data_IF_395602444024
#
_entry.id   IF_395602444024
#
_cell.length_a   1.000
_cell.length_b   1.000
_cell.length_c   1.000
_cell.angle_alpha   90.00
_cell.angle_beta   90.00
_cell.angle_gamma   90.00
#
_symmetry.space_group_name_H-M   'P 1'
#
loop_
_entity.id
_entity.type
_entity.pdbx_description
1 polymer ?
#
# COMPACT_ATOMS: atom_id res chain seq x y z
N UNK A 1 9.22 29.21 0.94
CA UNK A 1 8.81 28.14 0.39
C UNK A 1 9.71 27.32 -0.27
N UNK A 2 10.82 27.49 -0.54
CA UNK A 2 11.81 26.31 -1.33
C UNK A 2 12.52 25.85 -0.14
N UNK A 3 12.83 25.08 0.45
CA UNK A 3 13.94 24.75 1.27
C UNK A 3 13.91 23.41 1.22
N UNK A 4 14.92 22.55 1.65
CA UNK A 4 15.48 21.50 1.42
C UNK A 4 14.23 20.23 1.86
N UNK A 5 14.08 20.18 2.82
CA UNK A 5 12.85 19.14 3.54
C UNK A 5 11.99 19.88 2.35
N UNK A 6 11.29 20.62 1.94
CA UNK A 6 10.23 20.50 0.79
C UNK A 6 10.18 20.32 -0.79
N UNK A 7 11.61 20.19 -0.87
CA UNK A 7 12.43 19.66 -1.99
C UNK A 7 12.50 17.85 -1.62
N UNK A 8 12.67 17.14 -0.60
CA UNK A 8 12.54 16.26 -0.37
C UNK A 8 10.91 15.09 -0.41
N UNK A 9 10.28 16.13 0.79
CA UNK A 9 8.56 15.76 0.40
C UNK A 9 8.10 16.25 -1.40
N UNK A 10 8.54 16.97 -1.98
CA UNK A 10 8.51 16.80 -3.48
C UNK A 10 9.20 15.48 -4.10
N UNK A 11 10.16 15.21 -3.90
CA UNK A 11 10.27 13.76 -4.40
C UNK A 11 8.90 12.41 -3.87
N UNK A 12 8.80 12.24 -2.61
CA UNK A 12 8.10 12.04 -2.20
C UNK A 12 6.42 11.48 -3.08
N UNK A 13 6.09 12.83 -3.43
CA UNK A 13 5.05 13.17 -4.22
C UNK A 13 5.79 12.68 -5.77
N UNK A 14 6.74 12.93 -5.98
CA UNK A 14 7.20 12.64 -7.76
C UNK A 14 6.89 10.84 -7.69
N UNK A 15 7.19 10.00 -6.54
CA UNK A 15 7.60 8.40 -6.15
C UNK A 15 5.87 8.46 -6.41
N UNK A 16 5.18 8.52 -5.88
CA UNK A 16 3.87 8.36 -6.00
C UNK A 16 3.06 8.22 -7.12
N UNK A 17 3.40 9.57 -8.09
CA UNK A 17 3.28 9.68 -9.32
C UNK A 17 3.66 8.91 -10.37
N UNK A 18 4.71 8.52 -10.14
CA UNK A 18 5.70 7.78 -10.99
C UNK A 18 5.00 6.04 -10.80
N UNK A 19 4.58 5.48 -9.50
CA UNK A 19 4.00 4.34 -9.28
C UNK A 19 2.55 3.90 -9.75
N UNK A 20 2.04 5.21 -10.09
CA UNK A 20 0.38 5.47 -11.02
C UNK A 20 0.88 5.13 -12.38
N UNK A 21 1.92 5.66 -13.08
CA UNK A 21 2.04 5.76 -14.60
C UNK A 21 2.36 4.31 -14.62
N UNK A 22 3.44 3.56 -13.36
CA UNK A 22 3.50 2.11 -13.66
C UNK A 22 2.57 1.21 -13.64
N UNK A 23 1.38 1.60 -12.85
CA UNK A 23 0.13 1.07 -12.66
C UNK A 23 -0.27 0.50 -14.29
N UNK A 24 -0.71 1.72 -14.90
CA UNK A 24 -1.01 2.12 -15.96
C UNK A 24 -0.19 1.42 -17.18
N UNK A 25 0.92 1.00 -17.40
CA UNK A 25 1.84 0.48 -17.84
C UNK A 25 2.33 -1.37 -17.42
N UNK A 26 1.30 -1.49 -16.43
CA UNK A 26 1.34 -3.12 -16.18
C UNK A 26 2.35 -3.18 -14.98
N UNK A 27 3.21 -2.96 -14.77
CA UNK A 27 4.94 -3.03 -13.93
C UNK A 27 4.63 -2.54 -12.62
N UNK A 28 3.04 -3.58 -11.77
CA UNK A 28 2.73 -3.25 -10.48
C UNK A 28 3.87 -3.73 -9.74
N UNK A 29 4.78 -4.46 -9.69
CA UNK A 29 5.93 -4.95 -8.97
C UNK A 29 6.96 -3.74 -8.75
N UNK A 30 6.96 -2.53 -10.20
CA UNK A 30 8.05 -1.54 -10.18
C UNK A 30 7.21 -0.32 -9.48
N UNK A 31 5.50 0.03 -9.39
CA UNK A 31 5.00 0.61 -9.21
C UNK A 31 4.90 0.19 -7.48
N UNK A 32 5.00 -0.76 -6.73
CA UNK A 32 4.89 -0.92 -5.45
C UNK A 32 6.45 -0.55 -5.04
N UNK A 33 7.74 -0.80 -5.97
CA UNK A 33 8.87 -0.24 -5.59
C UNK A 33 9.01 1.17 -5.13
N UNK A 34 8.25 2.18 -6.06
CA UNK A 34 8.22 3.50 -6.34
C UNK A 34 7.51 3.76 -4.99
N UNK A 35 6.32 3.34 -4.53
CA UNK A 35 6.11 3.52 -3.54
C UNK A 35 6.64 3.60 -1.79
N UNK A 36 7.60 2.66 -2.05
CA UNK A 36 8.66 2.10 -1.19
C UNK A 36 9.55 2.94 -0.91
N UNK A 37 9.79 3.76 -2.54
CA UNK A 37 11.11 4.52 -2.65
C UNK A 37 10.25 5.98 -1.80
N UNK A 38 8.94 6.06 -2.14
CA UNK A 38 8.37 7.20 -1.49
C UNK A 38 8.38 7.57 0.12
N UNK A 39 8.28 6.02 0.80
CA UNK A 39 7.96 6.16 2.05
C UNK A 39 9.96 6.85 2.42
N UNK A 40 10.88 6.03 2.19
CA UNK A 40 12.26 6.56 2.33
C UNK A 40 12.52 7.80 2.51
N UNK A 41 11.65 8.75 0.90
CA UNK A 41 11.74 10.01 1.35
C UNK A 41 10.98 10.89 1.99
N UNK A 42 9.87 9.98 2.70
CA UNK A 42 8.62 10.68 3.95
C UNK A 42 9.52 10.99 5.08
N UNK A 43 10.40 10.05 5.24
CA UNK A 43 10.72 9.17 6.63
C UNK A 43 12.39 10.58 6.26
N UNK A 44 12.75 10.51 5.22
CA UNK A 44 13.64 11.34 5.16
C UNK A 44 13.47 13.33 5.03
N UNK A 45 12.11 13.42 4.87
CA UNK A 45 12.09 15.04 4.59
C UNK A 45 11.76 15.60 6.43
N UNK A 46 11.04 14.44 6.86
CA UNK A 46 10.95 14.81 8.33
C UNK A 46 11.98 14.57 9.08
N UNK A 47 13.35 13.95 8.93
CA UNK A 47 14.28 14.20 9.58
C UNK A 47 15.31 15.33 9.13
N UNK A 48 15.14 15.99 7.88
CA UNK A 48 15.73 17.21 7.51
C UNK A 48 15.03 18.01 7.74
N UNK A 49 14.24 18.16 7.85
CA UNK A 49 13.08 19.27 8.65
C UNK A 49 13.24 19.35 10.04
N UNK A 50 13.84 18.11 10.90
CA UNK A 50 13.71 18.57 12.17
C UNK A 50 15.52 19.11 12.28
N UNK A 51 16.51 18.20 11.58
CA UNK A 51 17.51 18.59 12.46
C UNK A 51 17.93 19.92 11.54
N UNK A 52 17.48 20.49 10.48
CA UNK A 52 17.61 22.01 10.02
C UNK A 52 16.72 22.63 10.62
N UNK A 53 16.19 22.38 11.24
CA UNK A 53 14.85 23.39 12.11
C UNK A 53 14.13 24.12 11.00
N UNK A 54 13.55 23.45 9.57
CA UNK A 54 13.00 23.95 9.04
C UNK A 54 11.55 23.81 8.85
N UNK A 55 11.24 23.18 10.55
CA UNK A 55 9.59 23.34 10.22
C UNK A 55 8.76 24.48 9.89
N UNK A 56 7.51 24.22 9.40
CA UNK A 56 6.55 25.33 8.58
C UNK A 56 5.37 24.83 8.60
N UNK A 57 4.40 25.43 8.86
CA UNK A 57 2.98 25.25 8.68
C UNK A 57 2.48 24.84 7.26
N UNK A 58 3.34 25.45 6.26
CA UNK A 58 3.57 25.07 4.72
C UNK A 58 4.04 23.61 4.61
N UNK A 59 5.17 23.19 4.85
CA UNK A 59 5.68 22.06 4.85
C UNK A 59 5.22 21.03 5.55
N UNK A 60 4.32 21.13 6.77
CA UNK A 60 3.24 20.68 7.24
C UNK A 60 1.81 19.92 6.44
N UNK A 61 1.63 20.88 5.36
CA UNK A 61 0.63 20.57 4.85
C UNK A 61 1.12 19.73 3.27
N UNK A 62 2.08 20.25 2.89
CA UNK A 62 2.49 19.74 1.82
C UNK A 62 3.25 18.34 1.92
N UNK A 63 3.64 17.86 2.87
CA UNK A 63 3.80 17.03 3.19
C UNK A 63 2.53 16.02 3.33
N UNK A 64 1.45 16.22 4.08
CA UNK A 64 0.11 15.84 4.11
C UNK A 64 -0.79 15.33 2.75
N UNK A 65 -0.07 16.57 1.70
CA UNK A 65 -0.52 16.04 0.19
C UNK A 65 0.40 14.97 0.00
N UNK A 66 1.41 15.01 -0.41
CA UNK A 66 2.52 14.32 -1.01
C UNK A 66 1.98 12.71 -0.31
N UNK A 67 1.99 12.39 0.64
CA UNK A 67 1.12 11.39 1.24
C UNK A 67 0.42 10.88 0.81
N UNK A 68 -0.61 11.34 0.42
CA UNK A 68 -2.02 11.97 0.15
C UNK A 68 -2.06 11.09 -1.38
N UNK A 69 -1.40 11.47 -2.04
CA UNK A 69 -1.01 10.45 -3.54
C UNK A 69 -0.10 9.34 -3.35
N UNK A 70 1.47 9.59 -2.67
CA UNK A 70 2.02 8.24 -2.32
C UNK A 70 1.09 7.23 -1.49
N UNK A 71 0.39 7.35 -0.44
CA UNK A 71 0.15 6.49 0.17
C UNK A 71 -1.14 6.39 0.59
N UNK A 72 -2.18 7.15 -0.55
CA UNK A 72 -3.34 7.00 -0.44
C UNK A 72 -3.74 6.17 -2.33
N UNK A 73 -3.38 7.73 -2.78
CA UNK A 73 -3.89 7.27 -4.25
C UNK A 73 -3.05 6.43 -5.37
N UNK A 74 -1.59 6.19 -4.86
CA UNK A 74 -0.75 4.99 -5.73
C UNK A 74 -1.42 3.62 -5.59
N UNK A 75 -1.25 3.17 -4.19
CA UNK A 75 -2.03 1.95 -3.47
C UNK A 75 -3.26 2.08 -4.11
N UNK A 76 -3.96 2.99 -3.78
CA UNK A 76 -5.71 2.88 -4.53
C UNK A 76 -5.59 2.40 -5.59
N UNK A 77 -4.88 2.90 -7.01
CA UNK A 77 -4.50 2.59 -8.18
C UNK A 77 -4.29 1.11 -8.26
N UNK A 78 -3.39 0.65 -7.83
CA UNK A 78 -2.09 -0.83 -7.33
C UNK A 78 -3.41 -1.80 -7.46
N UNK A 79 -3.86 -1.34 -6.67
CA UNK A 79 -5.36 -2.50 -6.09
C UNK A 79 -6.37 -2.73 -7.04
N UNK A 80 -6.63 -1.70 -7.82
CA UNK A 80 -7.49 -1.13 -8.38
C UNK A 80 -7.05 -2.33 -9.97
N UNK A 81 -5.96 -2.10 -10.28
CA UNK A 81 -5.12 -3.43 -11.46
C UNK A 81 -5.21 -4.63 -10.45
N UNK A 82 -4.90 -5.07 -9.65
CA UNK A 82 -4.84 -6.28 -8.75
C UNK A 82 -5.87 -6.28 -9.17
N UNK A 83 -7.06 -5.80 -8.39
CA UNK A 83 -8.54 -6.63 -8.33
C UNK A 83 -9.44 -7.01 -9.86
N UNK A 84 -8.79 -5.69 -10.80
CA UNK A 84 -8.51 -6.21 -12.27
C UNK A 84 -8.31 -7.56 -12.76
N UNK A 85 -7.16 -7.63 -12.14
CA UNK A 85 -6.33 -9.02 -12.67
C UNK A 85 -7.10 -10.22 -11.70
N UNK A 86 -7.46 -10.08 -10.92
CA UNK A 86 -8.04 -10.95 -10.22
C UNK A 86 -9.54 -11.35 -10.96
N UNK A 87 -10.32 -10.86 -11.40
CA UNK A 87 -11.80 -10.68 -12.27
C UNK A 87 -11.13 -11.37 -13.40
N UNK A 88 -10.35 -11.89 -13.77
CA UNK A 88 -9.89 -12.29 -15.17
C UNK A 88 -8.67 -13.60 -14.91
N UNK A 89 -8.92 -13.87 -13.54
CA UNK A 89 -8.07 -14.86 -13.21
C UNK A 89 -8.36 -16.61 -13.96
N UNK A 90 -9.63 -16.69 -13.86
CA UNK A 90 -10.21 -18.33 -14.73
C UNK A 90 -9.59 -18.36 -16.65
N UNK A 91 -9.42 -17.10 -16.57
CA UNK A 91 -9.27 -16.55 -18.31
C UNK A 91 -7.57 -16.93 -18.11
N UNK A 92 -6.96 -16.23 -17.64
CA UNK A 92 -5.52 -16.33 -17.09
C UNK A 92 -4.58 -18.00 -17.37
N UNK A 93 -5.66 -18.48 -16.44
CA UNK A 93 -5.27 -20.17 -16.09
C UNK A 93 -5.17 -20.91 -17.53
N UNK A 94 -6.38 -20.78 -18.15
CA UNK A 94 -6.54 -21.59 -19.53
C UNK A 94 -5.69 -21.34 -20.54
N UNK A 95 -5.12 -20.12 -20.32
CA UNK A 95 -4.23 -19.34 -21.05
C UNK A 95 -2.69 -19.02 -21.51
N UNK A 96 -2.30 -19.50 -19.66
CA UNK A 96 -1.04 -19.11 -19.15
C UNK A 96 -0.35 -19.36 -19.82
N UNK A 97 -0.13 -21.44 -20.56
CA UNK A 97 1.15 -21.60 -20.99
C UNK A 97 1.47 -21.23 -22.32
N UNK A 98 0.70 -20.85 -23.04
CA UNK A 98 0.32 -20.19 -24.33
C UNK A 98 1.43 -18.78 -24.99
N UNK A 99 0.74 -18.54 -23.67
CA UNK A 99 1.14 -16.80 -23.34
C UNK A 99 2.55 -16.48 -22.50
N UNK A 100 2.63 -17.41 -21.77
CA UNK A 100 3.95 -17.18 -20.66
C UNK A 100 5.27 -17.43 -21.59
N UNK A 101 5.06 -17.99 -22.87
CA UNK A 101 6.07 -18.33 -24.04
C UNK A 101 6.50 -17.07 -24.37
N UNK A 102 5.75 -16.01 -24.95
CA UNK A 102 6.08 -14.74 -25.70
C UNK A 102 6.25 -13.73 -24.08
N UNK A 103 7.54 -13.13 -23.86
CA UNK A 103 7.76 -11.91 -22.57
C UNK A 103 7.11 -10.92 -23.28
N UNK A 104 6.62 -11.02 -24.48
CA UNK A 104 6.23 -9.27 -25.11
C UNK A 104 4.56 -9.25 -24.25
N UNK A 105 4.09 -9.87 -24.38
CA UNK A 105 2.37 -10.54 -23.64
C UNK A 105 2.51 -10.34 -22.22
N UNK A 106 3.68 -10.29 -21.22
CA UNK A 106 3.78 -9.90 -19.88
C UNK A 106 3.42 -8.52 -19.84
N UNK A 107 4.42 -7.68 -20.81
CA UNK A 107 4.38 -6.23 -20.70
C UNK A 107 2.41 -5.34 -20.40
N UNK A 108 2.29 -6.07 -21.67
CA UNK A 108 1.03 -5.47 -22.22
C UNK A 108 -0.37 -6.15 -21.35
N UNK A 109 -0.20 -7.07 -20.17
CA UNK A 109 -1.11 -8.01 -20.20
C UNK A 109 -2.21 -6.49 -19.37
N UNK A 110 -1.62 -6.52 -18.10
CA UNK A 110 -2.83 -5.52 -17.86
C UNK A 110 -3.51 -4.02 -17.90
N UNK A 111 -2.53 -3.53 -19.36
CA UNK A 111 -3.19 -2.66 -20.00
C UNK A 111 -4.36 -2.58 -20.69
N UNK A 112 -3.77 -3.86 -21.66
CA UNK A 112 -5.01 -4.90 -21.88
C UNK A 112 -6.01 -5.30 -21.68
N UNK A 113 -5.75 -5.49 -20.44
CA UNK A 113 -7.11 -6.04 -19.19
C UNK A 113 -7.80 -4.75 -19.24
N UNK A 114 -7.12 -3.85 -18.70
CA UNK A 114 -7.77 -2.14 -18.38
C UNK A 114 -8.95 -1.59 -19.80
N UNK A 115 -8.43 -1.87 -20.97
CA UNK A 115 -8.93 -1.75 -21.77
C UNK A 115 -9.75 -2.34 -22.30
N UNK A 116 -9.81 -3.99 -22.57
CA UNK A 116 -11.11 -5.16 -22.33
C UNK A 116 -12.05 -4.25 -21.19
N UNK A 117 -11.98 -3.97 -19.90
CA UNK A 117 -12.89 -3.91 -19.41
C UNK A 117 -13.04 -2.74 -19.06
N UNK A 118 -12.55 -1.67 -19.54
CA UNK A 118 -13.05 -0.45 -20.11
C UNK A 118 -14.31 -0.32 -20.83
N UNK A 119 -13.59 -1.43 -21.94
CA UNK A 119 -15.01 -1.39 -23.09
C UNK A 119 -16.31 -2.05 -22.88
N UNK A 120 -16.00 -3.33 -21.68
CA UNK A 120 -17.00 -4.23 -21.37
C UNK A 120 -17.59 -3.18 -20.41
N UNK A 121 -17.41 -2.44 -19.73
CA UNK A 121 -18.08 -1.54 -18.58
C UNK A 121 -18.78 -0.73 -19.66
N UNK A 122 -18.38 0.04 -20.50
CA UNK A 122 -18.85 0.66 -21.31
C UNK A 122 -20.32 0.40 -21.73
N UNK A 123 -20.05 -0.88 -22.30
CA UNK A 123 -21.32 -1.73 -22.82
C UNK A 123 -22.38 -1.95 -22.31
N UNK A 124 -21.77 -2.31 -21.10
CA UNK A 124 -23.17 -2.89 -19.75
C UNK A 124 -23.68 -1.57 -19.61
N UNK A 125 -22.88 -0.94 -19.40
CA UNK A 125 -24.17 0.86 -18.81
C UNK A 125 -24.30 1.29 -19.73
N UNK A 126 -24.56 0.95 -21.18
CA UNK A 126 -25.59 1.64 -22.37
C UNK A 126 -26.83 0.22 -22.46
N UNK A 127 -26.22 -0.95 -22.09
CA UNK A 127 -27.25 -2.05 -22.46
C UNK A 127 -28.19 -2.69 -21.20
N UNK A 128 -27.40 -2.68 -19.97
CA UNK A 128 -28.27 -2.76 -19.33
C UNK A 128 -27.32 -3.48 -17.75
N UNK A 129 -27.22 -2.81 -16.69
CA UNK A 129 -26.48 -2.13 -15.18
C UNK A 129 -26.44 -3.27 -14.69
N UNK A 130 -26.13 -4.86 -14.92
CA UNK A 130 -26.17 -5.87 -14.44
C UNK A 130 -25.30 -6.64 -13.83
N UNK A 131 -23.80 -6.49 -14.00
CA UNK A 131 -22.94 -7.11 -13.89
C UNK A 131 -22.41 -6.25 -12.19
N UNK A 132 -22.68 -6.57 -11.50
CA UNK A 132 -22.03 -6.28 -9.90
C UNK A 132 -20.24 -6.56 -9.65
N UNK A 133 -19.72 -7.56 -10.72
CA UNK A 133 -18.50 -7.84 -10.41
C UNK A 133 -17.50 -6.92 -11.38
N UNK A 134 -18.19 -6.15 -11.89
CA UNK A 134 -17.40 -5.07 -12.92
C UNK A 134 -17.49 -3.66 -11.79
N UNK A 135 -17.77 -3.56 -11.11
CA UNK A 135 -18.20 -2.33 -9.80
C UNK A 135 -16.77 -3.07 -8.94
N UNK A 136 -16.29 -3.84 -8.84
CA UNK A 136 -15.21 -4.32 -7.77
C UNK A 136 -14.51 -3.82 -7.67
N UNK A 137 -13.68 -3.00 -8.83
CA UNK A 137 -12.19 -2.62 -8.46
C UNK A 137 -12.32 -1.33 -7.94
N UNK A 138 -13.45 -0.78 -7.94
CA UNK A 138 -14.01 0.45 -7.58
C UNK A 138 -13.64 0.75 -5.57
N UNK A 139 -13.42 -0.50 -4.96
CA UNK A 139 -13.79 -0.40 -4.07
C UNK A 139 -12.33 -0.44 -3.78
N UNK A 140 -11.34 -0.23 -4.37
CA UNK A 140 -9.75 -0.08 -3.90
C UNK A 140 -9.79 1.69 -3.92
N UNK A 141 -10.63 2.32 -4.86
CA UNK A 141 -10.85 3.80 -4.10
C UNK A 141 -11.11 4.41 -3.31
N UNK A 142 -12.01 3.46 -1.90
CA UNK A 142 -11.63 3.75 -0.54
C UNK A 142 -10.77 3.87 0.24
N UNK A 143 -9.26 3.32 -0.12
CA UNK A 143 -7.70 3.78 0.42
C UNK A 143 -7.60 4.95 0.30
N UNK A 144 -7.84 5.56 -0.59
CA UNK A 144 -7.75 7.12 -0.69
C UNK A 144 -8.18 7.53 -0.30
N UNK A 145 -9.91 7.30 -0.51
CA UNK A 145 -10.78 8.25 0.42
C UNK A 145 -10.36 8.51 1.78
N UNK A 146 -10.69 6.89 2.48
CA UNK A 146 -10.32 7.08 4.16
C UNK A 146 -8.97 7.40 4.52
N UNK A 147 -7.94 7.40 3.19
CA UNK A 147 -6.63 8.20 3.37
C UNK A 147 -7.06 9.52 3.42
N UNK A 148 -7.99 10.39 2.77
CA UNK A 148 -7.79 11.90 3.16
C UNK A 148 -7.96 12.58 4.29
N UNK A 149 -9.22 11.79 4.67
CA UNK A 149 -10.09 11.73 6.20
C UNK A 149 -9.06 11.67 7.29
N UNK A 150 -8.34 10.30 7.25
CA UNK A 150 -7.34 10.25 8.06
C UNK A 150 -6.14 11.53 8.27
N UNK A 151 -5.40 11.86 7.01
CA UNK A 151 -4.46 12.98 7.07
C UNK A 151 -4.92 14.42 7.29
N UNK A 152 -6.44 14.21 6.76
CA UNK A 152 -6.63 15.74 7.24
C UNK A 152 -7.26 15.45 9.21
N UNK A 153 -7.87 14.83 9.68
CA UNK A 153 -8.00 14.51 11.09
C UNK A 153 -6.61 14.47 11.66
N UNK A 154 -5.26 14.26 11.12
CA UNK A 154 -4.61 14.15 11.74
C UNK A 154 -3.45 15.73 11.93
N UNK A 155 -3.88 16.27 10.69
CA UNK A 155 -3.59 17.98 10.89
C UNK A 155 -4.35 19.34 11.64
N UNK A 156 -5.26 18.59 11.61
CA UNK A 156 -6.72 19.23 12.90
C UNK A 156 -6.21 19.44 14.39
N UNK A 157 -5.50 17.81 14.85
CA UNK A 157 -6.08 17.34 16.07
C UNK A 157 -4.21 17.25 16.66
N UNK A 158 -4.13 18.83 17.21
CA UNK A 158 -2.70 18.91 18.22
C UNK A 158 -2.66 17.82 19.34
N UNK A 159 -3.64 17.04 19.26
CA UNK A 159 -3.36 16.07 21.09
C UNK A 159 -2.66 15.02 20.55
N UNK A 160 -2.78 14.55 19.36
CA UNK A 160 -1.81 13.02 18.95
C UNK A 160 -0.27 13.06 18.68
N UNK A 161 0.27 13.96 19.75
CA UNK A 161 1.51 14.09 19.88
C UNK A 161 1.95 12.53 20.57
N UNK A 162 1.79 12.06 21.11
CA UNK A 162 2.22 10.78 21.78
C UNK A 162 1.55 9.45 21.48
N UNK A 163 0.04 9.30 20.76
CA UNK A 163 -0.38 8.01 20.59
C UNK A 163 -1.02 7.73 19.38
N UNK A 164 -0.55 7.10 18.28
CA UNK A 164 -1.40 6.74 17.63
C UNK A 164 -2.61 6.19 17.08
N UNK A 165 -3.94 6.43 16.78
CA UNK A 165 -5.04 6.16 16.40
C UNK A 165 -5.46 5.95 15.16
N UNK A 166 -5.52 4.46 14.35
CA UNK A 166 -5.68 4.16 13.22
C UNK A 166 -4.42 3.57 12.64
N UNK A 167 -4.84 3.16 12.10
CA UNK A 167 -3.27 2.70 11.05
C UNK A 167 -2.96 3.27 10.36
N UNK A 168 -1.56 3.80 10.52
CA UNK A 168 -1.00 5.01 9.22
C UNK A 168 -0.79 4.81 7.88
N UNK A 169 -1.00 5.92 6.85
CA UNK A 169 -1.27 5.84 5.76
C UNK A 169 0.34 5.27 4.81
N UNK A 170 1.10 5.56 5.61
CA UNK A 170 2.45 4.91 4.76
C UNK A 170 2.17 3.34 5.33
N UNK A 171 1.99 2.71 6.23
CA UNK A 171 1.87 1.11 7.03
C UNK A 171 1.01 0.66 5.88
N UNK A 172 -0.51 1.34 6.01
CA UNK A 172 -1.47 0.71 5.16
C UNK A 172 -0.99 0.36 3.77
N UNK A 173 -0.27 1.23 2.61
CA UNK A 173 0.58 1.61 1.45
C UNK A 173 1.29 0.70 1.30
N UNK A 174 2.30 0.50 2.30
CA UNK A 174 3.07 -1.01 2.51
C UNK A 174 2.29 -2.01 2.10
N UNK A 175 1.37 -2.75 3.04
CA UNK A 175 0.81 -3.43 3.14
C UNK A 175 0.36 -4.09 1.90
N UNK A 176 -0.17 -3.33 0.89
CA UNK A 176 -1.42 -3.18 -0.03
C UNK A 176 0.03 -3.39 -0.90
N UNK A 177 1.29 -2.87 -0.80
CA UNK A 177 2.38 -3.27 -1.68
C UNK A 177 2.77 -5.01 -1.98
N UNK A 178 2.57 -5.87 -0.80
CA UNK A 178 2.66 -6.92 -1.04
C UNK A 178 2.43 -8.10 -1.82
N UNK A 179 0.98 -7.43 -2.59
CA UNK A 179 0.07 -8.26 -3.43
C UNK A 179 0.64 -8.12 -4.83
N UNK A 180 1.39 -7.08 -5.27
CA UNK A 180 1.87 -7.25 -6.53
C UNK A 180 2.91 -8.03 -6.36
N UNK A 181 4.08 -7.87 -4.98
CA UNK A 181 5.20 -7.95 -5.23
C UNK A 181 5.28 -9.98 -5.30
N UNK A 182 4.07 -10.23 -4.59
CA UNK A 182 4.35 -11.61 -4.05
C UNK A 182 3.48 -12.54 -5.45
N UNK A 183 2.85 -11.68 -6.32
CA UNK A 183 2.17 -11.72 -7.68
C UNK A 183 3.50 -12.29 -8.09
N UNK A 184 4.56 -11.08 -8.49
CA UNK A 184 5.20 -11.25 -9.56
C UNK A 184 6.38 -12.40 -8.97
N UNK A 185 6.57 -12.47 -7.97
CA UNK A 185 7.48 -13.91 -7.39
C UNK A 185 7.15 -15.18 -7.79
N UNK A 186 5.82 -15.34 -7.33
CA UNK A 186 4.77 -16.45 -7.44
C UNK A 186 4.27 -16.44 -9.01
N UNK A 187 4.64 -15.75 -10.28
CA UNK A 187 4.20 -15.71 -11.60
C UNK A 187 4.14 -17.02 -12.16
N UNK A 188 5.67 -17.08 -11.86
CA UNK A 188 6.60 -18.46 -12.62
C UNK A 188 5.85 -19.77 -12.17
N UNK A 189 5.64 -19.91 -11.23
CA UNK A 189 5.58 -21.06 -10.65
C UNK A 189 4.21 -21.06 -9.80
N UNK A 190 3.30 -20.48 -11.10
CA UNK A 190 1.60 -20.47 -11.05
C UNK A 190 0.84 -21.85 -11.29
N UNK A 191 1.14 -22.74 -10.89
CA UNK A 191 0.59 -23.97 -10.50
C UNK A 191 -0.88 -24.42 -10.23
N UNK A 192 -1.72 -24.92 -10.94
CA UNK A 192 -2.94 -25.28 -10.89
C UNK A 192 -3.03 -25.72 -8.79
N UNK A 193 -2.17 -26.03 -8.08
CA UNK A 193 -1.71 -26.97 -7.32
C UNK A 193 -1.57 -25.89 -5.56
N UNK A 194 -1.80 -24.68 -6.08
CA UNK A 194 -1.33 -23.98 -4.94
C UNK A 194 -2.40 -23.04 -4.56
N UNK A 195 -3.47 -23.22 -3.72
CA UNK A 195 -4.68 -22.99 -3.33
C UNK A 195 -4.52 -21.37 -2.44
N UNK A 196 -3.07 -21.23 -1.99
CA UNK A 196 -3.10 -19.83 -1.52
C UNK A 196 -2.64 -18.79 -2.01
N UNK A 197 -2.30 -18.74 -3.68
CA UNK A 197 -1.77 -17.91 -4.45
C UNK A 197 -3.31 -17.62 -5.24
N UNK A 198 -3.86 -18.68 -5.33
CA UNK A 198 -5.48 -18.70 -5.68
C UNK A 198 -6.16 -17.76 -4.81
N UNK A 199 -5.88 -18.01 -3.73
CA UNK A 199 -6.86 -17.00 -2.79
C UNK A 199 -6.62 -15.59 -2.40
N UNK A 200 -5.34 -15.17 -2.47
CA UNK A 200 -4.70 -14.71 -2.07
C UNK A 200 -5.04 -13.23 -2.98
N UNK A 201 -5.06 -13.60 -4.72
CA UNK A 201 -5.48 -12.61 -5.62
C UNK A 201 -6.74 -13.22 -6.31
N UNK A 202 -7.58 -14.05 -5.68
CA UNK A 202 -9.11 -13.33 -6.05
C UNK A 202 -9.60 -12.23 -5.41
N UNK A 203 -10.34 -11.34 -6.55
CA UNK A 203 -10.67 -10.66 -6.84
C UNK A 203 -11.84 -10.05 -4.87
N UNK A 204 -12.71 -11.11 -4.69
CA UNK A 204 -13.18 -10.45 -3.43
C UNK A 204 -12.16 -10.37 -2.71
N UNK A 205 -11.53 -11.05 -2.38
CA UNK A 205 -10.44 -11.30 -1.13
C UNK A 205 -9.60 -10.02 -0.99
N UNK A 206 -8.94 -9.50 -2.36
CA UNK A 206 -8.25 -7.84 -2.96
C UNK A 206 -9.24 -7.19 -2.36
N UNK A 207 -10.49 -6.98 -2.52
CA UNK A 207 -11.22 -5.97 -2.04
C UNK A 207 -11.84 -6.07 -0.77
N UNK A 208 -11.66 -7.30 -0.08
CA UNK A 208 -11.99 -7.16 1.01
C UNK A 208 -10.71 -6.72 1.81
N UNK A 209 -9.60 -6.78 1.40
CA UNK A 209 -8.26 -6.05 2.08
C UNK A 209 -8.59 -4.88 2.44
N UNK A 210 -8.67 -4.32 1.09
CA UNK A 210 -8.92 -2.72 0.70
C UNK A 210 -10.07 -2.28 1.71
N UNK A 211 -11.32 -2.97 1.88
CA UNK A 211 -12.18 -2.14 2.70
C UNK A 211 -11.71 -2.33 3.72
N UNK A 212 -10.96 -3.28 4.99
CA UNK A 212 -10.96 -3.72 5.77
C UNK A 212 -9.37 -2.83 5.96
N UNK A 213 -8.26 -2.60 5.44
CA UNK A 213 -7.43 -1.65 5.33
C UNK A 213 -8.39 0.15 5.73
N UNK A 214 -9.08 0.68 4.70
CA UNK A 214 -9.84 1.70 4.37
C UNK A 214 -10.58 1.99 5.80
N UNK A 215 -11.10 0.96 6.53
CA UNK A 215 -11.79 1.22 7.78
C UNK A 215 -10.68 1.42 8.94
N UNK A 216 -9.80 0.53 8.83
CA UNK A 216 -9.31 0.74 9.99
C UNK A 216 -7.67 1.73 9.92
N UNK A 217 -7.83 2.18 9.11
CA UNK A 217 -7.06 4.01 8.60
C UNK A 217 -7.73 5.15 9.79
N UNK A 218 -9.38 4.83 10.03
CA UNK A 218 -9.88 5.92 10.38
C UNK A 218 -10.25 5.22 12.08
N UNK A 219 -10.31 4.29 12.09
CA UNK A 219 -10.42 3.41 13.55
C UNK A 219 -9.89 3.99 14.52
N UNK A 220 -9.96 3.89 15.81
CA UNK A 220 -9.68 4.13 17.00
C UNK A 220 -8.44 3.13 17.35
N UNK A 221 -7.92 1.97 16.59
CA UNK A 221 -6.87 1.20 17.42
C UNK A 221 -5.62 1.76 17.40
N UNK A 222 -5.03 1.54 19.09
CA UNK A 222 -4.63 2.02 19.20
C UNK A 222 -3.20 1.01 19.16
N UNK A 223 -2.21 2.02 18.33
CA UNK A 223 -1.06 1.19 17.22
C UNK A 223 0.34 1.88 18.06
N UNK A 224 1.35 1.33 18.81
CA UNK A 224 2.09 1.62 19.03
C UNK A 224 3.31 2.44 17.93
N UNK A 225 3.64 3.68 18.42
CA UNK A 225 4.86 4.75 17.81
C UNK A 225 6.02 3.85 17.34
N UNK A 226 6.59 3.73 16.22
CA UNK A 226 7.82 3.36 15.73
C UNK A 226 8.86 4.17 16.05
N UNK A 227 8.85 5.36 17.10
CA UNK A 227 9.45 6.49 16.89
C UNK A 227 10.06 6.04 18.24
N UNK A 228 11.68 5.77 18.49
CA UNK A 228 12.15 5.60 19.63
C UNK A 228 12.80 6.92 20.24
N UNK A 229 11.70 7.03 21.56
CA UNK A 229 11.53 8.07 22.28
C UNK A 229 12.12 7.21 23.36
N UNK A 230 12.98 8.38 24.14
CA UNK A 230 13.27 8.08 25.68
C UNK A 230 12.75 7.90 27.06
N UNK A 231 11.29 7.65 26.88
CA UNK A 231 10.59 7.03 27.92
C UNK A 231 10.34 5.79 28.44
N UNK A 232 10.13 4.75 27.57
CA UNK A 232 9.88 3.12 28.12
C UNK A 232 10.75 2.51 27.14
N UNK A 233 11.59 1.83 28.65
CA UNK A 233 12.54 1.27 27.65
C UNK A 233 12.05 -0.48 27.09
N UNK A 234 11.09 -0.58 27.58
CA UNK A 234 10.25 -1.63 27.11
C UNK A 234 9.58 -1.74 26.01
N UNK A 235 8.89 -0.72 25.70
CA UNK A 235 8.52 -0.28 24.24
C UNK A 235 9.55 -0.11 23.52
N UNK A 236 10.60 0.72 23.80
CA UNK A 236 12.27 0.32 23.04
C UNK A 236 12.72 -0.65 22.48
N UNK A 237 12.87 -1.35 23.21
CA UNK A 237 12.90 -2.77 23.33
C UNK A 237 11.93 -4.05 22.27
N UNK A 238 10.67 -3.54 22.41
CA UNK A 238 9.82 -4.26 21.04
C UNK A 238 10.13 -3.36 19.78
N UNK A 239 10.26 -2.21 19.70
CA UNK A 239 10.59 -1.39 18.24
C UNK A 239 12.05 -2.30 18.14
N UNK A 240 12.74 -2.32 18.64
CA UNK A 240 14.13 -3.05 18.45
C UNK A 240 14.05 -4.67 18.25
N UNK A 241 13.69 -5.32 18.62
CA UNK A 241 12.80 -6.50 18.23
C UNK A 241 12.63 -5.95 16.79
N UNK A 242 11.70 -5.81 16.55
CA UNK A 242 10.80 -5.91 15.10
C UNK A 242 12.11 -5.30 14.14
N UNK A 243 12.58 -4.52 14.55
CA UNK A 243 13.43 -3.61 13.21
C UNK A 243 14.92 -5.38 13.24
N UNK A 244 15.02 -6.26 14.31
CA UNK A 244 16.02 -7.04 14.25
C UNK A 244 15.26 -8.23 13.19
N UNK A 245 14.67 -8.00 13.58
CA UNK A 245 13.44 -9.55 12.90
C UNK A 245 13.57 -8.97 11.41
N UNK A 246 12.77 -8.10 11.23
CA UNK A 246 12.87 -7.11 10.00
C UNK A 246 14.11 -7.70 8.86
N UNK A 247 15.43 -7.06 9.68
CA UNK A 247 16.84 -7.07 9.17
C UNK A 247 16.93 -8.67 8.48
N UNK A 248 16.73 -9.80 9.58
CA UNK A 248 16.44 -11.13 9.01
C UNK A 248 16.19 -11.72 7.80
N UNK A 249 14.65 -11.03 8.39
CA UNK A 249 13.58 -11.88 7.62
C UNK A 249 13.41 -11.44 6.17
N UNK A 250 13.38 -10.21 6.12
CA UNK A 250 13.85 -9.67 4.57
C UNK A 250 15.19 -9.82 3.40
N UNK A 251 16.34 -10.46 4.14
CA UNK A 251 16.96 -11.15 3.12
C UNK A 251 16.66 -12.63 2.81
N UNK A 252 16.02 -13.50 4.10
CA UNK A 252 15.69 -14.81 4.11
C UNK A 252 14.33 -15.18 3.40
N UNK A 253 13.38 -14.06 3.18
CA UNK A 253 12.06 -14.61 3.08
C UNK A 253 11.82 -13.16 2.12
N UNK A 254 12.23 -12.44 1.70
CA UNK A 254 11.89 -11.55 0.74
C UNK A 254 10.69 -10.96 0.84
N UNK A 255 9.67 -11.14 -0.20
CA UNK A 255 8.31 -10.67 0.08
C UNK A 255 7.72 -10.83 1.07
N UNK A 256 7.56 -12.33 1.67
CA UNK A 256 6.91 -12.95 2.70
C UNK A 256 7.58 -12.56 4.12
N UNK A 257 8.36 -11.88 4.05
CA UNK A 257 8.85 -10.80 5.39
C UNK A 257 7.92 -9.72 5.60
N UNK A 258 6.87 -9.24 4.56
CA UNK A 258 6.13 -8.13 4.78
C UNK A 258 5.26 -8.59 5.56
N UNK A 259 4.49 -9.45 5.71
CA UNK A 259 3.77 -10.40 6.39
C UNK A 259 3.73 -10.56 8.18
N UNK A 260 4.91 -11.31 8.15
CA UNK A 260 5.56 -11.69 8.71
C UNK A 260 5.86 -10.10 10.09
N UNK A 261 6.59 -9.52 9.57
CA UNK A 261 6.94 -8.33 10.16
C UNK A 261 5.50 -7.39 10.74
N UNK A 262 4.38 -7.04 9.67
CA UNK A 262 3.72 -7.01 10.10
C UNK A 262 2.86 -7.43 10.97
N UNK A 263 2.44 -8.80 11.16
CA UNK A 263 2.23 -9.45 12.65
C UNK A 263 2.43 -9.39 13.83
N UNK A 264 3.86 -9.16 13.22
CA UNK A 264 4.90 -9.13 14.73
C UNK A 264 4.41 -7.37 15.63
N UNK A 265 4.68 -6.74 14.42
CA UNK A 265 3.99 -5.35 14.62
C UNK A 265 3.13 -5.54 15.50
N UNK A 266 1.79 -6.11 14.80
CA UNK A 266 0.48 -5.86 15.36
C UNK A 266 0.04 -6.52 17.09
N UNK A 267 0.84 -7.87 16.80
CA UNK A 267 1.02 -8.91 18.26
C UNK A 267 1.62 -7.80 18.87
N UNK A 268 2.74 -6.80 18.82
CA UNK A 268 3.84 -6.28 19.57
C UNK A 268 3.18 -5.02 20.30
N UNK A 269 2.19 -4.45 19.17
CA UNK A 269 1.22 -3.08 19.70
C UNK A 269 0.19 -3.37 20.23
N UNK A 270 -0.85 -4.55 20.50
CA UNK A 270 -1.37 -4.91 21.18
C UNK A 270 -1.30 -5.57 22.10
N UNK A 271 -0.32 -5.84 22.64
CA UNK A 271 0.31 -6.43 23.51
C UNK A 271 0.12 -5.21 24.80
N UNK A 272 1.61 -4.26 23.85
CA UNK A 272 2.09 -2.92 24.77
C UNK A 272 0.69 -2.28 25.30
N UNK A 273 -0.31 -2.17 24.32
CA UNK A 273 -1.62 -1.64 25.01
C UNK A 273 -2.42 -2.48 26.27
N UNK A 274 -2.46 -3.72 25.94
CA UNK A 274 -3.00 -4.28 27.22
C UNK A 274 -2.40 -4.42 28.63
N UNK A 275 -0.90 -3.76 28.52
CA UNK A 275 -0.07 -4.09 29.66
C UNK A 275 0.33 -2.65 30.36
N UNK A 276 -0.19 -1.74 29.54
CA UNK A 276 -0.33 -0.13 30.16
C UNK A 276 -1.61 0.01 30.67
N UNK A 277 -2.95 -0.45 30.97
CA UNK A 277 -3.98 -1.03 31.42
C UNK A 277 -3.64 -1.65 32.59
#
# INVERSE_FOLDING_TARGET
>A
MFNLANIVTSLNLICGLTSIVFCFSGQLDIAAYAIFAGALFDFADGFVARKLKLESTMGKQLDSLADLITFGVAPGFLMFFMILIGIEQPFLLENFEEKAANSYYQDYYAFNQLIHWVQAFYYDFQNNFNASIKWLPFVAFLVPFFSLFRLAKFNVDDKQTKNFRGIPTPLSALILCFFPLYFDENMMDWNQENELVHFAFDCYTLAGVCLILSISLVSNLPLMSMKLDGGDKKENLLKIIIILVALITIPLFQVMAIPIILTLYFISSTYHYFTKI
#
